data_IF_801402315429
#
_entry.id   IF_801402315429
#
_cell.length_a   1.000
_cell.length_b   1.000
_cell.length_c   1.000
_cell.angle_alpha   90.00
_cell.angle_beta   90.00
_cell.angle_gamma   90.00
#
_symmetry.space_group_name_H-M   'P 1'
#
loop_
_entity.id
_entity.type
_entity.pdbx_description
1 polymer ?
#
# COMPACT_ATOMS: atom_id res chain seq x y z
N UNK A 1 47.76 -4.27 -3.87
CA UNK A 1 47.52 -3.33 -3.48
C UNK A 1 46.75 -2.49 -3.87
N UNK A 2 45.62 -2.36 -2.60
CA UNK A 2 44.01 -2.47 -2.41
C UNK A 2 43.79 -1.06 -3.11
N UNK A 3 42.63 -1.57 -3.71
CA UNK A 3 41.79 -0.67 -4.15
C UNK A 3 41.02 0.61 -3.15
N UNK A 4 40.86 1.85 -3.15
CA UNK A 4 40.36 2.61 -2.32
C UNK A 4 38.45 2.29 -2.32
N UNK A 5 38.24 2.00 -1.40
CA UNK A 5 36.69 1.62 -0.91
C UNK A 5 36.19 3.33 -0.37
N UNK A 6 35.95 3.85 -1.42
CA UNK A 6 35.06 5.36 -1.04
C UNK A 6 33.54 5.17 -0.91
N UNK A 7 33.39 5.09 0.00
CA UNK A 7 31.98 5.15 -0.24
C UNK A 7 31.30 6.44 0.62
N UNK A 8 31.34 7.10 -0.17
CA UNK A 8 30.50 8.46 -0.43
C UNK A 8 29.64 8.46 0.33
N UNK A 9 29.22 8.05 1.66
CA UNK A 9 28.31 8.63 2.20
C UNK A 9 27.45 9.82 2.29
N UNK A 10 26.27 9.73 0.97
CA UNK A 10 25.40 10.82 0.32
C UNK A 10 24.93 11.17 1.80
N UNK A 11 25.12 12.54 2.27
CA UNK A 11 24.26 13.09 3.42
C UNK A 11 23.30 13.49 2.87
N UNK A 12 22.36 12.16 3.25
CA UNK A 12 20.91 12.09 2.80
C UNK A 12 20.76 13.63 3.21
N UNK A 13 20.12 14.76 2.43
CA UNK A 13 19.59 15.98 3.01
C UNK A 13 18.28 15.33 3.69
N UNK A 14 18.02 16.46 4.59
CA UNK A 14 16.46 16.03 5.69
C UNK A 14 14.92 15.42 4.42
N UNK A 15 15.20 15.84 3.62
CA UNK A 15 14.63 15.73 2.44
C UNK A 15 14.73 14.27 1.58
N UNK A 16 15.99 13.98 1.31
CA UNK A 16 16.18 12.47 0.73
C UNK A 16 15.86 11.64 1.49
N UNK A 17 15.96 11.88 2.92
CA UNK A 17 15.40 10.73 4.98
C UNK A 17 13.68 11.01 4.53
N UNK A 18 12.98 11.97 4.36
CA UNK A 18 11.43 11.92 4.01
C UNK A 18 11.24 11.42 2.60
N UNK A 19 11.79 11.40 1.74
CA UNK A 19 11.21 10.73 0.05
C UNK A 19 11.63 9.58 0.13
N UNK A 20 12.64 9.24 0.95
CA UNK A 20 13.21 7.26 1.25
C UNK A 20 12.25 6.98 1.92
N UNK A 21 11.25 7.17 2.93
CA UNK A 21 10.62 7.07 3.54
C UNK A 21 9.27 6.54 3.24
N UNK A 22 8.75 7.91 2.44
CA UNK A 22 7.62 7.69 1.09
C UNK A 22 7.82 6.74 0.45
N UNK A 23 8.98 6.64 -0.41
CA UNK A 23 8.78 5.44 -1.25
C UNK A 23 9.16 4.23 -0.87
N UNK A 24 9.54 3.98 0.45
CA UNK A 24 9.54 2.23 1.21
C UNK A 24 8.13 2.51 1.28
N UNK A 25 7.08 3.30 1.57
CA UNK A 25 5.67 2.89 2.03
C UNK A 25 5.18 2.68 0.67
N UNK A 26 5.61 3.20 -0.24
CA UNK A 26 4.82 2.99 -1.78
C UNK A 26 5.45 0.94 -2.54
N UNK A 27 6.49 0.86 -2.20
CA UNK A 27 7.20 0.08 -2.37
C UNK A 27 6.16 -1.41 -1.65
N UNK A 28 6.09 -0.85 -0.02
CA UNK A 28 5.15 -1.54 0.36
C UNK A 28 3.93 -1.88 0.29
N UNK A 29 2.86 -1.23 -0.78
CA UNK A 29 1.84 -1.12 -1.15
C UNK A 29 1.28 -2.51 -1.65
N UNK A 30 2.19 -3.01 -3.00
CA UNK A 30 1.17 -3.71 -3.16
C UNK A 30 1.67 -5.60 -2.87
N UNK A 31 2.27 -5.72 -1.49
CA UNK A 31 2.58 -6.83 -0.28
C UNK A 31 1.68 -6.46 0.84
N UNK A 32 1.29 -5.40 0.96
CA UNK A 32 -0.03 -4.37 1.79
C UNK A 32 -1.44 -5.34 1.22
N UNK A 33 -1.33 -5.05 0.20
CA UNK A 33 -2.72 -5.48 -0.67
C UNK A 33 -2.74 -6.84 -0.68
N UNK A 34 -1.58 -7.51 -1.12
CA UNK A 34 -1.90 -9.06 -1.47
C UNK A 34 -1.93 -9.92 -0.41
N UNK A 35 -1.96 -9.23 0.91
CA UNK A 35 -2.37 -9.92 2.05
C UNK A 35 -3.35 -9.67 2.56
N UNK A 36 -4.53 -8.50 1.75
CA UNK A 36 -5.61 -8.35 2.02
C UNK A 36 -6.75 -8.69 0.49
N UNK A 37 -6.21 -9.76 -0.13
CA UNK A 37 -6.71 -10.30 -1.45
C UNK A 37 -8.07 -10.39 -1.36
N UNK A 38 -8.80 -11.42 -0.07
CA UNK A 38 -9.58 -11.25 -0.24
C UNK A 38 -10.81 -10.10 -0.26
N UNK A 39 -10.73 -9.22 0.69
CA UNK A 39 -11.03 -8.39 0.97
C UNK A 39 -11.47 -7.35 -0.50
N UNK A 40 -10.08 -7.02 -0.85
CA UNK A 40 -9.84 -6.60 -2.40
C UNK A 40 -10.67 -6.95 -3.24
N UNK A 41 -10.93 -8.08 -3.09
CA UNK A 41 -11.79 -8.94 -4.04
C UNK A 41 -13.10 -8.52 -3.74
N UNK A 42 -13.85 -8.42 -2.83
CA UNK A 42 -14.85 -8.63 -2.47
C UNK A 42 -15.21 -6.94 -3.08
N UNK A 43 -14.85 -5.98 -2.14
CA UNK A 43 -14.64 -4.75 -2.83
C UNK A 43 -14.67 -4.62 -4.12
N UNK A 44 -13.69 -5.08 -5.26
CA UNK A 44 -13.85 -5.24 -6.85
C UNK A 44 -15.38 -5.66 -7.05
N UNK A 45 -15.71 -6.76 -6.48
CA UNK A 45 -17.07 -7.92 -6.93
C UNK A 45 -18.29 -6.46 -7.05
N UNK A 46 -18.43 -6.01 -5.68
CA UNK A 46 -19.73 -5.12 -5.56
C UNK A 46 -19.23 -3.81 -6.41
N UNK A 47 -18.07 -3.07 -6.41
CA UNK A 47 -18.14 -2.19 -7.72
C UNK A 47 -18.42 -2.49 -8.99
N UNK A 48 -17.85 -3.97 -9.43
CA UNK A 48 -18.35 -4.37 -10.81
C UNK A 48 -19.72 -4.35 -11.14
N UNK A 49 -20.31 -5.15 -10.11
CA UNK A 49 -21.69 -5.55 -10.02
C UNK A 49 -22.45 -3.84 -10.08
N UNK A 50 -22.32 -2.94 -9.38
CA UNK A 50 -22.96 -1.48 -9.56
C UNK A 50 -22.15 -1.08 -10.52
N UNK A 51 -21.32 -1.13 -11.92
CA UNK A 51 -20.94 -0.49 -13.15
C UNK A 51 -21.66 -1.76 -13.91
N UNK A 52 -22.26 -2.72 -14.32
CA UNK A 52 -22.81 -3.48 -14.89
C UNK A 52 -24.05 -2.36 -15.82
N UNK A 53 -24.71 -3.18 -16.83
CA UNK A 53 -25.38 -2.81 -17.69
C UNK A 53 -26.81 -2.24 -17.21
N UNK A 54 -26.91 -0.90 -16.73
CA UNK A 54 -28.15 -0.36 -15.91
C UNK A 54 -27.87 -0.30 -14.46
N UNK A 55 -26.51 -0.43 -14.51
CA UNK A 55 -26.25 -0.18 -12.76
C UNK A 55 -25.70 1.23 -12.87
N UNK A 56 -25.74 1.55 -11.03
CA UNK A 56 -25.00 2.72 -11.30
C UNK A 56 -24.87 2.97 -9.71
N UNK A 57 -22.85 3.38 -9.66
CA UNK A 57 -22.31 3.70 -8.75
C UNK A 57 -22.54 4.31 -8.43
N UNK A 58 -23.06 4.63 -6.56
CA UNK A 58 -23.28 5.76 -6.22
C UNK A 58 -22.23 5.75 -5.09
N UNK A 59 -21.49 6.33 -4.57
CA UNK A 59 -21.07 6.64 -3.15
C UNK A 59 -21.40 6.06 -1.77
N UNK A 60 -20.65 5.29 -1.68
CA UNK A 60 -20.98 4.42 0.11
C UNK A 60 -21.66 3.03 0.05
N UNK A 61 -22.07 3.00 -1.44
CA UNK A 61 -22.65 1.70 -1.76
C UNK A 61 -21.95 0.03 -1.56
N UNK A 62 -20.68 0.50 -1.89
CA UNK A 62 -19.89 -0.49 -1.91
C UNK A 62 -19.01 0.08 -0.39
N UNK A 63 -19.08 0.80 0.94
CA UNK A 63 -18.61 1.25 1.97
C UNK A 63 -18.59 -0.14 2.74
N UNK A 64 -19.52 -1.03 3.06
CA UNK A 64 -18.61 -2.21 4.18
C UNK A 64 -17.73 -2.71 3.31
N UNK A 65 -17.70 -3.10 2.45
CA UNK A 65 -16.25 -3.99 1.23
C UNK A 65 -14.83 -3.29 1.41
N UNK A 66 -15.41 -1.91 1.28
CA UNK A 66 -14.34 -0.79 1.38
C UNK A 66 -13.90 -0.66 2.77
N UNK A 67 -14.40 -0.16 3.97
CA UNK A 67 -14.09 -0.63 5.04
C UNK A 67 -13.48 -1.48 5.71
N UNK A 68 -14.04 -3.27 5.68
CA UNK A 68 -13.13 -4.02 5.41
C UNK A 68 -11.81 -4.30 4.74
N UNK A 69 -11.88 -3.90 3.60
CA UNK A 69 -10.76 -3.55 3.05
C UNK A 69 -9.50 -2.59 3.60
N UNK A 70 -10.34 -1.09 4.25
CA UNK A 70 -8.94 -0.18 4.69
C UNK A 70 -8.64 -1.10 5.83
N UNK A 71 -9.59 -1.58 6.59
CA UNK A 71 -8.88 -1.81 8.15
C UNK A 71 -8.11 -3.06 7.99
N UNK A 72 -8.14 -4.15 6.74
CA UNK A 72 -7.01 -5.35 6.71
C UNK A 72 -5.93 -4.32 6.18
N UNK A 73 -5.86 -3.28 5.51
CA UNK A 73 -4.42 -2.49 4.97
C UNK A 73 -4.23 -1.85 5.78
N UNK A 74 -4.73 -1.27 6.83
CA UNK A 74 -4.52 -0.38 7.94
C UNK A 74 -3.70 -1.65 8.95
N UNK A 75 -4.11 -2.69 8.92
CA UNK A 75 -3.85 -3.56 10.00
C UNK A 75 -2.05 -4.42 9.58
N UNK A 76 -2.42 -4.73 7.90
CA UNK A 76 -0.86 -5.34 7.06
C UNK A 76 0.18 -3.87 6.88
N UNK A 77 -0.55 -2.36 7.00
CA UNK A 77 0.56 -1.59 6.89
C UNK A 77 1.47 -1.20 8.39
N UNK A 78 0.76 -1.60 9.76
CA UNK A 78 1.51 -1.29 10.89
C UNK A 78 2.44 -2.45 10.73
N UNK A 79 2.10 -3.67 10.27
CA UNK A 79 2.68 -5.05 10.38
C UNK A 79 4.21 -4.55 9.84
N UNK A 80 4.03 -4.19 8.15
CA UNK A 80 5.24 -3.61 7.63
C UNK A 80 6.08 -2.88 8.26
N UNK A 81 5.91 -2.05 9.22
CA UNK A 81 6.20 -0.73 9.88
C UNK A 81 6.82 -1.45 11.31
N UNK A 82 6.41 -1.86 12.01
CA UNK A 82 6.95 -2.64 13.10
C UNK A 82 8.19 -4.07 13.09
N UNK A 83 7.84 -5.07 11.96
CA UNK A 83 9.03 -6.06 11.39
C UNK A 83 8.83 -6.70 10.30
N UNK A 84 9.61 -5.90 9.77
CA UNK A 84 9.78 -5.80 8.15
C UNK A 84 11.70 -6.09 7.94
N UNK A 85 12.11 -7.37 8.93
CA UNK A 85 13.58 -7.86 8.44
C UNK A 85 14.66 -6.36 8.86
#
# INVERSE_FOLDING_TARGET
MAAPTGAGKSRSSGNGAVWGRVRSRLRAFPECLAACGAEAAAYGRCVQASTAPGGCLKKDLCAQEFEALRSCFAAAAKNTLTGGR
#
